data_IF_001930137025
#
_entry.id   IF_001930137025
#
_cell.length_a   1.000
_cell.length_b   1.000
_cell.length_c   1.000
_cell.angle_alpha   90.00
_cell.angle_beta   90.00
_cell.angle_gamma   90.00
#
_symmetry.space_group_name_H-M   'P 1'
#
loop_
_entity.id
_entity.type
_entity.pdbx_description
1 polymer ?
#
# COMPACT_ATOMS: atom_id res chain seq x y z
N UNK A 1 0.90 -3.09 -29.29
CA UNK A 1 -0.15 -1.93 -29.32
C UNK A 1 -1.17 -2.71 -29.28
N UNK A 2 -2.26 -3.46 -27.69
CA UNK A 2 -3.38 -4.07 -28.18
C UNK A 2 -4.21 -3.66 -26.21
N UNK A 3 -4.23 -2.84 -25.91
CA UNK A 3 -5.22 -2.38 -24.47
C UNK A 3 -5.86 -0.81 -24.91
N UNK A 4 -6.14 -0.14 -25.70
CA UNK A 4 -6.29 1.18 -25.41
C UNK A 4 -7.72 0.89 -26.88
N UNK A 5 -8.16 -0.08 -26.79
CA UNK A 5 -9.66 0.07 -27.80
C UNK A 5 -10.26 -0.68 -27.06
N UNK A 6 -10.45 -0.43 -25.55
CA UNK A 6 -11.89 -1.00 -24.98
C UNK A 6 -12.26 0.40 -24.14
N UNK A 7 -11.59 1.41 -24.10
CA UNK A 7 -11.59 2.42 -23.39
C UNK A 7 -13.32 3.61 -23.30
N UNK A 8 -13.86 2.98 -24.58
CA UNK A 8 -15.45 3.63 -24.55
C UNK A 8 -16.43 2.80 -25.74
N UNK A 9 -16.63 2.00 -24.80
CA UNK A 9 -18.45 1.16 -25.34
C UNK A 9 -19.24 0.37 -23.99
N UNK A 10 -19.30 1.36 -22.88
CA UNK A 10 -20.13 1.09 -21.92
C UNK A 10 -20.42 2.31 -21.51
N UNK A 11 -21.90 2.65 -21.28
CA UNK A 11 -22.25 3.69 -20.52
C UNK A 11 -21.30 4.83 -19.63
N UNK A 12 -21.10 5.95 -20.08
CA UNK A 12 -19.95 6.45 -19.25
C UNK A 12 -20.62 7.14 -17.78
N UNK A 13 -21.22 6.82 -17.04
CA UNK A 13 -21.35 6.99 -15.69
C UNK A 13 -21.75 6.12 -15.05
N UNK A 14 -22.28 4.63 -15.73
CA UNK A 14 -22.40 3.28 -14.76
C UNK A 14 -20.99 2.68 -14.54
N UNK A 15 -19.65 2.77 -15.74
CA UNK A 15 -18.37 2.75 -15.75
C UNK A 15 -17.30 3.33 -14.80
N UNK A 16 -17.80 4.67 -14.85
CA UNK A 16 -16.80 5.56 -13.61
C UNK A 16 -17.20 5.48 -12.42
N UNK A 17 -18.52 4.99 -12.04
CA UNK A 17 -18.75 5.09 -10.89
C UNK A 17 -18.31 3.75 -10.00
N UNK A 18 -18.22 2.30 -10.66
CA UNK A 18 -17.44 1.21 -10.21
C UNK A 18 -16.20 1.19 -10.19
N UNK A 19 -15.34 1.86 -11.46
CA UNK A 19 -13.78 2.20 -11.04
C UNK A 19 -13.41 2.80 -10.41
N UNK A 20 -14.31 4.14 -9.78
CA UNK A 20 -14.06 4.96 -8.62
C UNK A 20 -13.92 4.36 -7.71
N UNK A 21 -15.01 2.95 -7.13
CA UNK A 21 -15.43 2.30 -5.81
C UNK A 21 -14.22 1.38 -5.82
N UNK A 22 -13.77 0.80 -6.86
CA UNK A 22 -12.69 -0.20 -7.17
C UNK A 22 -11.35 0.56 -6.47
N UNK A 23 -11.11 1.85 -6.75
CA UNK A 23 -9.84 2.53 -6.58
C UNK A 23 -9.83 3.19 -5.13
N UNK A 24 -11.24 3.05 -4.59
CA UNK A 24 -11.65 3.74 -3.11
C UNK A 24 -11.21 2.11 -2.16
N UNK A 25 -11.61 1.09 -2.84
CA UNK A 25 -11.30 0.37 -2.13
C UNK A 25 -10.03 -0.45 -2.15
N UNK A 26 -9.16 -0.37 -2.96
CA UNK A 26 -7.85 -0.67 -2.85
C UNK A 26 -6.76 0.45 -2.19
N UNK A 27 -7.18 1.96 -2.12
CA UNK A 27 -6.83 2.64 -1.12
C UNK A 27 -7.31 2.36 0.42
N UNK A 28 -8.24 2.35 0.63
CA UNK A 28 -8.87 1.80 1.65
C UNK A 28 -8.10 0.73 2.17
N UNK A 29 -8.72 -0.72 1.52
CA UNK A 29 -7.50 -1.94 1.79
C UNK A 29 -6.15 -1.69 2.27
N UNK A 30 -5.07 -0.79 1.38
CA UNK A 30 -3.97 -0.15 1.56
C UNK A 30 -3.96 0.18 3.44
N UNK A 31 -4.64 1.53 2.86
CA UNK A 31 -4.80 2.17 4.37
C UNK A 31 -4.92 1.64 6.05
N UNK A 32 -6.06 0.59 5.72
CA UNK A 32 -6.40 -0.97 6.69
C UNK A 32 -4.89 -1.66 7.27
N UNK A 33 -4.37 -1.78 6.08
CA UNK A 33 -3.49 -3.22 6.12
C UNK A 33 -2.19 -1.90 7.34
N UNK A 34 -2.12 -0.74 6.56
CA UNK A 34 -0.95 0.13 7.14
C UNK A 34 -1.61 0.62 8.90
N UNK A 35 -3.06 0.31 9.19
CA UNK A 35 -3.95 1.32 10.42
C UNK A 35 -3.06 -0.34 11.31
N UNK A 36 -3.96 -1.86 10.76
CA UNK A 36 -3.98 -2.44 11.57
C UNK A 36 -2.06 -3.15 12.63
N UNK A 37 -1.72 -2.78 11.62
CA UNK A 37 -0.26 -2.76 11.75
C UNK A 37 0.25 -2.33 12.88
N UNK A 38 0.02 -0.97 12.51
CA UNK A 38 0.21 0.13 13.42
C UNK A 38 -0.65 0.26 14.86
N UNK A 39 -1.70 -0.61 15.01
CA UNK A 39 -2.61 -1.16 16.06
C UNK A 39 -1.84 -2.51 16.67
N UNK A 40 -1.22 -3.14 16.45
CA UNK A 40 -0.32 -4.34 16.46
C UNK A 40 0.82 -4.11 17.21
N UNK A 41 1.60 -2.59 16.48
CA UNK A 41 3.11 -2.60 17.18
C UNK A 41 2.73 -1.55 18.46
N UNK A 42 1.46 -1.23 18.63
CA UNK A 42 0.74 -0.68 19.95
C UNK A 42 0.43 -1.28 21.21
N UNK A 43 -0.29 -2.42 20.54
CA UNK A 43 -0.07 -3.67 21.72
C UNK A 43 0.75 -4.39 22.13
N UNK A 44 1.98 -4.72 21.07
CA UNK A 44 2.88 -5.30 21.10
C UNK A 44 4.30 -4.07 21.62
N UNK A 45 4.13 -2.86 22.13
CA UNK A 45 5.22 -2.06 22.17
C UNK A 45 6.27 -2.27 23.18
N UNK A 46 5.78 -2.91 24.25
CA UNK A 46 6.24 -3.31 25.65
C UNK A 46 7.78 -4.42 25.11
N UNK A 47 7.20 -5.48 24.09
CA UNK A 47 8.31 -6.69 23.54
C UNK A 47 9.14 -5.96 22.47
N UNK A 48 8.55 -4.83 21.70
CA UNK A 48 8.81 -3.78 20.61
C UNK A 48 9.75 -2.65 21.82
N UNK A 49 9.65 -2.21 22.73
CA UNK A 49 10.91 -1.73 23.15
C UNK A 49 12.14 -2.65 23.51
N UNK A 50 12.24 -3.78 23.61
CA UNK A 50 13.06 -4.91 24.24
C UNK A 50 13.86 -5.03 22.82
N UNK A 51 13.16 -5.51 21.94
CA UNK A 51 14.03 -6.01 20.55
C UNK A 51 14.87 -4.01 20.00
N UNK A 52 16.30 -4.70 19.59
CA UNK A 52 17.16 -3.91 19.07
C UNK A 52 16.37 -3.80 17.57
N UNK A 53 16.22 -2.09 17.02
CA UNK A 53 15.86 -1.70 16.20
C UNK A 53 17.26 -1.43 15.35
N UNK A 54 18.34 -1.31 15.25
CA UNK A 54 19.25 -0.46 14.41
C UNK A 54 19.42 -1.72 13.41
N UNK A 55 19.44 -3.34 13.45
CA UNK A 55 19.86 -3.74 12.52
C UNK A 55 18.05 -3.93 11.46
N UNK A 56 17.04 -3.89 11.64
CA UNK A 56 16.07 -3.90 10.87
C UNK A 56 16.15 -2.48 10.31
N UNK A 57 16.61 -1.37 11.29
CA UNK A 57 16.45 -0.08 10.22
C UNK A 57 17.28 0.10 9.38
N UNK A 58 18.84 -0.76 9.25
CA UNK A 58 19.81 -0.74 8.75
C UNK A 58 19.55 -1.51 7.25
N UNK A 59 18.66 -2.95 7.63
CA UNK A 59 17.86 -3.47 6.33
C UNK A 59 16.90 -3.12 5.59
N UNK A 60 16.60 -2.12 6.36
CA UNK A 60 15.26 -1.73 5.40
C UNK A 60 15.87 -0.63 4.72
N UNK A 61 16.96 0.33 5.30
CA UNK A 61 17.72 1.60 4.81
C UNK A 61 18.58 1.09 3.24
N UNK A 62 19.24 0.15 3.30
CA UNK A 62 19.68 -1.14 2.01
C UNK A 62 18.38 -1.42 1.36
N UNK A 63 17.89 -2.03 1.59
CA UNK A 63 16.61 -2.04 0.64
C UNK A 63 16.07 -1.14 0.31
N UNK A 64 15.75 0.14 0.54
CA UNK A 64 15.32 1.15 0.28
C UNK A 64 15.87 1.72 -0.97
N UNK A 65 17.39 1.66 -0.49
CA UNK A 65 18.36 2.72 -1.21
C UNK A 65 18.62 1.61 -2.46
N UNK A 66 18.28 0.46 -2.57
CA UNK A 66 18.48 -0.23 -3.91
C UNK A 66 17.31 0.53 -5.22
N UNK A 67 16.39 1.10 -4.87
CA UNK A 67 15.62 2.15 -5.78
C UNK A 67 16.03 3.34 -6.06
N UNK A 68 16.98 4.01 -5.57
CA UNK A 68 17.23 5.33 -6.31
C UNK A 68 19.14 4.88 -7.04
N UNK A 69 19.48 3.69 -7.72
CA UNK A 69 20.37 3.87 -8.58
C UNK A 69 20.06 2.80 -9.79
N UNK A 70 19.88 3.71 -10.55
CA UNK A 70 19.62 3.49 -12.35
C UNK A 70 19.08 5.10 -12.81
#
# INVERSE_FOLDING_TARGET
MRIYLTLFVTDASGSFSTLKTIKYELRNCMSQTRLNNLSLMGIEHDILAEIDFEDIIHDFASSKCTKVIL
#
